data_IF_326770803163
#
_entry.id   IF_326770803163
#
_cell.length_a   1.000
_cell.length_b   1.000
_cell.length_c   1.000
_cell.angle_alpha   90.00
_cell.angle_beta   90.00
_cell.angle_gamma   90.00
#
_symmetry.space_group_name_H-M   'P 1'
#
loop_
_entity.id
_entity.type
_entity.pdbx_description
1 polymer ?
#
# COMPACT_ATOMS: atom_id res chain seq x y z
N UNK A 1 11.25 -4.47 -13.24
CA UNK A 1 10.55 -3.81 -13.99
C UNK A 1 10.19 -4.59 -15.20
N UNK A 2 9.62 -6.14 -14.75
CA UNK A 2 9.99 -7.05 -15.69
C UNK A 2 10.70 -7.47 -17.05
N UNK A 3 12.20 -6.77 -16.76
CA UNK A 3 13.48 -6.99 -17.55
C UNK A 3 13.85 -8.61 -17.19
N UNK A 4 13.55 -9.36 -16.40
CA UNK A 4 13.93 -10.07 -15.70
C UNK A 4 15.08 -10.29 -14.59
N UNK A 5 15.34 -8.88 -14.20
CA UNK A 5 16.30 -9.05 -13.17
C UNK A 5 15.90 -8.95 -12.05
N UNK A 6 16.55 -8.55 -10.45
CA UNK A 6 15.99 -8.63 -9.69
C UNK A 6 16.40 -7.44 -9.15
N UNK A 7 15.19 -6.15 -8.74
CA UNK A 7 15.69 -5.16 -8.33
C UNK A 7 14.99 -4.89 -6.93
N UNK A 8 15.30 -3.47 -6.76
CA UNK A 8 15.34 -3.36 -4.99
C UNK A 8 13.94 -2.21 -5.06
N UNK A 9 13.18 -3.01 -3.77
CA UNK A 9 12.59 -1.90 -3.01
C UNK A 9 12.99 -1.71 -2.14
N UNK A 10 12.46 -0.67 -1.51
CA UNK A 10 13.07 0.19 -0.38
C UNK A 10 11.99 0.81 0.71
N UNK A 11 11.24 0.17 1.59
CA UNK A 11 9.84 0.89 1.87
C UNK A 11 10.45 2.56 2.97
N UNK A 12 10.07 3.52 2.99
CA UNK A 12 10.39 4.57 3.72
C UNK A 12 8.89 4.85 4.38
N UNK A 13 9.48 6.36 5.25
CA UNK A 13 8.39 6.53 6.08
C UNK A 13 7.01 7.27 5.04
N UNK A 14 7.47 7.68 4.10
CA UNK A 14 6.26 8.23 3.45
C UNK A 14 5.58 7.22 1.77
N UNK A 15 6.34 6.26 1.68
CA UNK A 15 6.04 5.51 0.71
C UNK A 15 7.09 4.28 0.79
N UNK A 16 7.86 4.51 -0.62
CA UNK A 16 8.62 3.40 -1.33
C UNK A 16 9.82 3.79 -1.97
N UNK A 17 11.13 3.62 -2.21
CA UNK A 17 12.16 4.09 -3.08
C UNK A 17 12.28 2.59 -3.88
N UNK A 18 11.96 2.76 -5.44
CA UNK A 18 12.28 1.68 -6.30
C UNK A 18 13.44 2.17 -7.04
N UNK A 19 14.36 1.03 -6.51
CA UNK A 19 15.86 1.14 -7.61
C UNK A 19 15.95 -0.59 -8.83
N UNK A 20 16.48 -0.11 -10.28
CA UNK A 20 16.18 -0.39 -10.94
C UNK A 20 17.63 -1.25 -10.64
N UNK A 21 18.21 -2.79 -11.06
CA UNK A 21 19.05 -3.62 -11.25
C UNK A 21 19.48 -2.86 -12.57
N UNK A 22 20.79 -2.17 -12.79
CA UNK A 22 21.84 -1.99 -13.88
C UNK A 22 23.16 -2.86 -14.13
N UNK A 23 23.44 -2.77 -15.71
CA UNK A 23 25.15 -3.38 -15.91
C UNK A 23 26.20 -2.58 -14.79
N UNK A 24 25.66 -1.42 -14.18
CA UNK A 24 26.63 -0.74 -13.69
C UNK A 24 26.31 -0.13 -12.01
N UNK A 25 25.29 -1.29 -11.69
CA UNK A 25 24.83 -1.59 -10.55
C UNK A 25 23.45 -1.05 -9.96
N UNK A 26 23.05 -0.18 -8.82
CA UNK A 26 21.48 -0.05 -8.58
C UNK A 26 21.62 1.49 -9.24
N UNK A 27 20.43 1.71 -9.76
CA UNK A 27 19.72 3.01 -9.97
C UNK A 27 18.25 3.46 -9.58
N UNK A 28 18.17 4.74 -8.80
CA UNK A 28 17.42 5.15 -8.02
C UNK A 28 16.20 5.46 -9.40
N UNK A 29 14.98 4.71 -9.77
CA UNK A 29 14.00 4.75 -10.94
C UNK A 29 12.42 5.53 -10.47
N UNK A 30 12.08 5.43 -9.03
CA UNK A 30 11.21 6.10 -8.95
C UNK A 30 10.90 6.36 -6.89
N UNK A 31 10.44 7.22 -6.69
CA UNK A 31 9.69 7.75 -5.61
C UNK A 31 8.10 7.37 -5.22
N UNK A 32 7.55 6.16 -4.94
CA UNK A 32 6.05 5.88 -4.80
C UNK A 32 5.91 6.34 -3.51
N UNK A 33 5.03 7.17 -3.51
CA UNK A 33 3.89 7.93 -2.39
C UNK A 33 2.84 7.24 -1.74
N UNK A 34 2.77 6.90 -0.42
CA UNK A 34 1.57 6.02 0.30
C UNK A 34 1.60 6.63 1.05
N UNK A 35 0.52 6.98 2.36
CA UNK A 35 0.66 7.38 3.74
C UNK A 35 1.17 5.57 4.60
N UNK A 36 2.11 4.86 4.68
CA UNK A 36 1.74 3.81 5.14
C UNK A 36 1.82 3.80 6.55
N UNK A 37 1.47 4.94 7.23
CA UNK A 37 1.26 5.69 8.63
C UNK A 37 -0.12 4.79 8.51
N UNK A 38 -0.65 5.07 7.76
CA UNK A 38 -2.27 3.96 7.90
C UNK A 38 -2.19 2.44 7.58
N UNK A 39 -0.95 1.72 7.33
CA UNK A 39 -0.39 0.69 7.57
C UNK A 39 -0.16 0.41 8.76
N UNK A 40 0.36 1.30 9.64
CA UNK A 40 1.36 1.27 10.96
C UNK A 40 0.25 0.69 11.96
N UNK A 41 1.01 -0.45 12.16
CA UNK A 41 0.85 -1.37 13.66
C UNK A 41 1.55 -0.13 15.02
N UNK A 42 1.08 0.36 15.66
CA UNK A 42 1.70 1.25 16.51
C UNK A 42 1.80 -0.46 17.75
N UNK A 43 2.86 -0.82 18.20
CA UNK A 43 3.28 -1.84 18.75
C UNK A 43 3.55 -0.51 19.92
N UNK A 44 3.74 -0.90 21.54
CA UNK A 44 4.49 0.10 22.23
C UNK A 44 5.59 0.09 22.48
N UNK A 45 6.25 -0.05 21.60
CA UNK A 45 7.69 -0.11 21.55
C UNK A 45 7.95 1.06 20.22
N UNK A 46 8.07 2.18 19.78
CA UNK A 46 8.29 3.16 18.93
C UNK A 46 9.75 2.65 18.17
N UNK A 47 10.59 1.47 18.50
CA UNK A 47 11.90 1.49 17.98
C UNK A 47 11.52 0.26 16.96
N UNK A 48 10.53 -0.45 16.65
CA UNK A 48 10.73 -1.06 15.46
C UNK A 48 9.27 -1.03 14.67
N UNK A 49 9.43 -0.49 13.64
CA UNK A 49 8.52 -0.32 12.81
C UNK A 49 8.13 -1.56 11.64
N UNK A 50 7.00 -1.69 11.92
CA UNK A 50 6.77 -3.31 11.19
C UNK A 50 5.47 -2.26 9.99
N UNK A 51 6.28 -2.08 8.65
CA UNK A 51 5.50 -1.62 7.52
C UNK A 51 5.03 -3.04 6.85
N UNK A 52 3.78 -3.55 6.60
CA UNK A 52 3.64 -4.59 5.84
C UNK A 52 3.87 -4.46 4.21
N UNK A 53 5.07 -5.48 4.18
CA UNK A 53 5.85 -5.05 3.03
C UNK A 53 4.78 -5.15 1.79
N UNK A 54 4.57 -4.29 0.47
CA UNK A 54 3.97 -4.44 -0.70
C UNK A 54 4.16 -5.81 -1.47
N UNK A 55 3.09 -6.47 -1.31
CA UNK A 55 3.22 -8.29 -2.30
C UNK A 55 3.51 -7.11 -3.80
N UNK A 56 4.36 -8.37 -4.58
CA UNK A 56 4.78 -7.94 -5.98
C UNK A 56 3.94 -9.78 -6.51
N UNK A 57 2.87 -8.91 -7.36
CA UNK A 57 1.80 -9.68 -8.13
C UNK A 57 1.43 -9.05 -9.57
N UNK A 58 1.71 -9.81 -10.98
CA UNK A 58 1.21 -9.36 -11.75
C UNK A 58 -0.40 -9.49 -11.82
N UNK A 59 -1.47 -8.77 -11.48
CA UNK A 59 -2.74 -8.41 -11.44
C UNK A 59 -3.18 -8.21 -12.54
N UNK A 60 -2.51 -7.19 -13.96
CA UNK A 60 -3.36 -7.29 -15.18
C UNK A 60 -2.67 -8.14 -16.31
N UNK A 61 -2.03 -8.83 -15.90
CA UNK A 61 -1.87 -10.41 -17.15
C UNK A 61 -0.40 -9.84 -17.99
N UNK A 62 0.15 -8.19 -17.78
CA UNK A 62 1.28 -8.25 -18.89
C UNK A 62 2.59 -8.72 -18.35
N UNK A 63 2.63 -9.47 -17.60
CA UNK A 63 3.91 -10.26 -17.37
C UNK A 63 4.82 -9.31 -16.30
N UNK A 64 4.40 -8.14 -16.23
CA UNK A 64 5.52 -6.92 -14.95
C UNK A 64 4.54 -7.01 -13.96
N UNK A 65 5.55 -7.31 -12.77
CA UNK A 65 4.58 -7.55 -11.46
C UNK A 65 4.52 -6.01 -11.10
N UNK A 66 3.37 -5.77 -10.51
CA UNK A 66 2.32 -4.27 -9.61
C UNK A 66 2.56 -4.71 -7.99
N UNK A 67 2.35 -3.43 -7.67
CA UNK A 67 2.61 -3.42 -6.45
C UNK A 67 1.42 -3.64 -5.87
N UNK A 68 1.23 -4.15 -4.35
CA UNK A 68 -0.50 -4.54 -3.79
C UNK A 68 -0.10 -3.93 -2.26
N UNK A 69 -0.73 -3.13 -1.84
CA UNK A 69 -0.51 -2.95 -0.46
C UNK A 69 -2.05 -2.95 0.58
N UNK A 70 -1.55 -3.50 1.61
CA UNK A 70 -2.51 -4.12 2.29
C UNK A 70 -2.72 -3.05 3.76
N UNK A 71 -3.77 -2.69 4.27
CA UNK A 71 -3.91 -2.34 5.77
C UNK A 71 -3.79 -3.19 6.49
N UNK A 72 -2.66 -3.11 7.70
CA UNK A 72 -2.26 -4.31 8.95
C UNK A 72 -3.64 -4.02 9.57
N UNK A 73 -4.61 -2.90 9.73
CA UNK A 73 -5.67 -3.47 9.93
C UNK A 73 -6.51 -4.92 9.77
N UNK A 74 -6.32 -5.23 8.45
CA UNK A 74 -6.84 -6.42 7.83
C UNK A 74 -8.03 -5.85 6.65
N UNK A 75 -8.56 -4.69 7.48
CA UNK A 75 -9.27 -3.87 6.31
C UNK A 75 -9.31 -4.02 4.73
N UNK A 76 -10.12 -4.49 4.47
CA UNK A 76 -10.29 -4.64 2.43
C UNK A 76 -10.47 -3.79 2.12
N UNK A 77 -11.14 -2.08 2.22
CA UNK A 77 -10.89 -0.95 1.98
C UNK A 77 -10.18 -0.90 1.99
N UNK A 78 -9.19 -0.65 2.79
CA UNK A 78 -7.77 0.06 2.27
C UNK A 78 -6.84 -0.71 1.31
N UNK A 79 -6.94 -1.52 0.77
CA UNK A 79 -6.25 -2.20 -0.25
C UNK A 79 -6.00 -1.72 -2.00
N UNK A 80 -5.15 -1.30 -1.89
CA UNK A 80 -4.16 -0.57 -3.13
C UNK A 80 -3.34 -1.51 -4.19
N UNK A 81 -3.87 -0.74 -5.65
CA UNK A 81 -2.66 -1.50 -6.14
C UNK A 81 -2.31 -0.58 -7.10
N UNK A 82 -0.95 -0.61 -7.34
CA UNK A 82 -0.44 0.16 -8.36
C UNK A 82 0.11 -0.33 -9.45
N UNK A 83 -0.01 -0.39 -10.55
CA UNK A 83 0.23 -0.81 -11.75
C UNK A 83 1.19 -0.47 -12.40
N UNK A 84 2.32 -1.28 -12.57
CA UNK A 84 3.82 -1.23 -12.86
C UNK A 84 3.57 -1.08 -14.51
N UNK A 85 4.63 0.30 -14.91
CA UNK A 85 4.37 0.77 -16.49
C UNK A 85 5.46 0.66 -16.70
N UNK A 86 6.79 -0.07 -16.61
CA UNK A 86 7.90 -0.45 -16.29
C UNK A 86 8.95 0.42 -16.24
N UNK A 87 10.24 0.40 -16.37
CA UNK A 87 11.03 1.01 -16.13
C UNK A 87 10.95 1.97 -14.59
N UNK A 88 10.63 1.10 -13.26
CA UNK A 88 10.48 1.01 -11.89
C UNK A 88 9.28 2.14 -11.96
N UNK A 89 8.31 2.61 -12.82
CA UNK A 89 7.37 3.20 -12.73
C UNK A 89 6.03 3.01 -11.99
N UNK A 90 5.27 3.36 -11.14
CA UNK A 90 4.32 2.62 -11.36
C UNK A 90 3.23 4.34 -11.04
N UNK A 91 1.84 3.41 -11.57
CA UNK A 91 0.72 4.40 -11.72
C UNK A 91 -0.18 5.11 -10.44
N UNK A 92 -0.94 5.44 -10.56
CA UNK A 92 -2.19 6.38 -9.50
C UNK A 92 -2.42 5.22 -8.77
N UNK A 93 -2.44 4.88 -7.33
CA UNK A 93 -3.09 3.87 -6.41
C UNK A 93 -4.60 3.77 -7.03
N UNK A 94 -4.65 2.27 -7.43
CA UNK A 94 -6.42 2.10 -7.25
C UNK A 94 -6.47 1.34 -6.23
N UNK A 95 -8.16 1.72 -5.75
CA UNK A 95 -8.64 1.10 -5.11
C UNK A 95 -9.73 -0.08 -5.63
N UNK A 96 -9.78 -1.37 -6.06
CA UNK A 96 -10.06 -2.08 -6.72
C UNK A 96 -11.12 -2.66 -5.77
N UNK A 97 -10.96 -2.20 -4.48
CA UNK A 97 -12.46 -2.78 -4.01
C UNK A 97 -13.26 -1.73 -3.21
N UNK A 98 -13.32 -0.70 -3.69
CA UNK A 98 -13.60 1.35 -3.02
C UNK A 98 -13.04 1.24 -2.21
N UNK A 99 -13.48 2.53 -1.89
CA UNK A 99 -13.16 3.12 -0.74
C UNK A 99 -14.33 3.14 0.24
N UNK A 100 -13.93 2.64 1.60
CA UNK A 100 -15.54 2.97 2.83
C UNK A 100 -15.62 4.49 2.52
N UNK A 101 -16.88 4.40 2.49
CA UNK A 101 -17.73 5.85 2.53
C UNK A 101 -17.99 5.30 4.26
N UNK A 102 -17.78 6.22 4.76
CA UNK A 102 -18.42 6.17 6.10
C UNK A 102 -19.79 6.21 5.99
N UNK A 103 -20.63 5.48 6.90
CA UNK A 103 -21.74 5.69 7.14
C UNK A 103 -21.72 7.36 7.58
N UNK A 104 -21.99 8.70 7.39
CA UNK A 104 -22.19 9.59 8.43
C UNK A 104 -23.71 9.02 8.64
N UNK A 105 -24.55 8.76 9.71
CA UNK A 105 -25.45 8.44 10.29
C UNK A 105 -25.06 9.64 11.35
N UNK A 106 -26.16 10.41 11.55
CA UNK A 106 -25.89 11.72 12.86
C UNK A 106 -26.05 10.32 14.27
N UNK A 107 -25.38 11.20 15.16
CA UNK A 107 -24.66 10.63 16.54
C UNK A 107 -26.24 9.89 17.02
N UNK A 108 -25.70 8.83 17.16
CA UNK A 108 -27.36 8.00 17.89
C UNK A 108 -27.97 8.41 19.34
N UNK A 109 -28.88 9.36 18.78
CA UNK A 109 -29.18 9.82 20.45
C UNK A 109 -29.77 8.10 21.08
N UNK A 110 -29.00 7.92 21.91
CA UNK A 110 -29.23 7.02 22.92
C UNK A 110 -30.10 7.16 23.62
N UNK A 111 -31.61 6.63 22.70
CA UNK A 111 -32.74 6.70 24.00
C UNK A 111 -32.89 5.85 25.37
N UNK A 112 -33.36 6.15 26.30
CA UNK A 112 -33.10 5.45 27.18
C UNK A 112 -33.94 3.92 27.15
N UNK A 113 -33.94 2.39 27.42
CA UNK A 113 -34.82 1.92 27.63
C UNK A 113 -35.82 1.80 28.63
N UNK A 114 -36.81 1.40 27.87
CA UNK A 114 -38.31 1.62 28.57
C UNK A 114 -37.99 0.18 29.70
N UNK A 115 -38.23 0.65 30.86
CA UNK A 115 -38.98 0.27 32.25
C UNK A 115 -40.71 -0.63 31.86
N UNK A 116 -40.50 -1.26 31.76
CA UNK A 116 -42.06 -2.05 32.12
C UNK A 116 -42.03 -2.14 33.27
#
# INVERSE_FOLDING_TARGET
>A
DGDGRADVLLPTLEGASIYLSRNQGLSLASRVRFPLGALQETDANPRVRRFPLPELNDVDGDRRPDLMLRPSSGDLHGFRVLRNQGEGRFGAPLAPLGDRKEKTGPPGRTEPSPVW
#
